data_IF_731707736251
#
_entry.id   IF_731707736251
#
_cell.length_a   1.000
_cell.length_b   1.000
_cell.length_c   1.000
_cell.angle_alpha   90.00
_cell.angle_beta   90.00
_cell.angle_gamma   90.00
#
_symmetry.space_group_name_H-M   'P 1'
#
loop_
_entity.id
_entity.type
_entity.pdbx_description
1 polymer ?
#
# COMPACT_ATOMS: atom_id res chain seq x y z
N UNK A 1 8.10 -12.25 10.08
CA UNK A 1 7.13 -11.88 9.27
C UNK A 1 5.98 -12.74 9.01
N UNK A 2 5.12 -12.32 7.96
CA UNK A 2 3.66 -12.79 7.64
C UNK A 2 4.26 -14.15 6.72
N UNK A 3 3.83 -15.37 6.53
CA UNK A 3 3.89 -16.36 5.88
C UNK A 3 3.27 -15.66 3.73
N UNK A 4 3.92 -16.43 3.41
CA UNK A 4 3.98 -16.23 1.17
C UNK A 4 2.15 -16.57 1.83
N UNK A 5 1.61 -17.11 2.18
CA UNK A 5 0.01 -18.16 1.99
C UNK A 5 -0.48 -16.54 2.88
N UNK A 6 -0.83 -16.48 3.62
CA UNK A 6 -0.88 -15.16 4.46
C UNK A 6 -1.45 -13.80 3.59
N UNK A 7 0.36 -13.80 3.21
CA UNK A 7 0.31 -12.04 2.04
C UNK A 7 -0.81 -12.40 0.85
N UNK A 8 -0.25 -13.25 0.08
CA UNK A 8 -0.77 -13.50 -0.86
C UNK A 8 -2.39 -13.35 -0.61
N UNK A 9 -2.86 -13.95 0.44
CA UNK A 9 -4.52 -14.08 0.88
C UNK A 9 -4.94 -12.29 0.90
N UNK A 10 -4.39 -11.94 2.03
CA UNK A 10 -4.50 -10.26 2.26
C UNK A 10 -4.55 -9.44 1.02
N UNK A 11 -3.78 -10.06 0.22
CA UNK A 11 -3.00 -8.64 -1.18
C UNK A 11 -4.62 -9.46 -2.23
N UNK A 12 -5.09 -10.32 -2.15
CA UNK A 12 -6.04 -10.69 -3.51
C UNK A 12 -7.73 -10.48 -2.68
N UNK A 13 -8.14 -10.46 -1.40
CA UNK A 13 -8.83 -9.90 -0.58
C UNK A 13 -9.06 -8.45 -0.94
N UNK A 14 -7.47 -7.55 -0.64
CA UNK A 14 -7.75 -6.29 -0.59
C UNK A 14 -8.37 -5.79 -2.18
N UNK A 15 -7.02 -6.65 -3.06
CA UNK A 15 -7.15 -6.30 -4.62
C UNK A 15 -8.87 -6.59 -5.43
N UNK A 16 -9.55 -7.34 -4.68
CA UNK A 16 -11.27 -7.55 -4.76
C UNK A 16 -12.10 -6.83 -4.32
N UNK A 17 -11.41 -6.07 -3.44
CA UNK A 17 -12.56 -5.02 -2.81
C UNK A 17 -12.00 -3.65 -3.42
N UNK A 18 -11.06 -3.65 -3.74
CA UNK A 18 -10.22 -2.29 -4.55
C UNK A 18 -11.10 -2.12 -6.08
N UNK A 19 -11.01 -3.25 -6.74
CA UNK A 19 -11.16 -3.49 -7.79
C UNK A 19 -12.99 -3.33 -8.07
N UNK A 20 -13.62 -3.79 -6.75
CA UNK A 20 -15.12 -3.36 -6.57
C UNK A 20 -15.07 -2.28 -6.54
N UNK A 21 -14.81 -1.30 -5.85
CA UNK A 21 -15.09 -0.18 -5.56
C UNK A 21 -14.82 0.60 -6.75
N UNK A 22 -13.49 0.72 -7.51
CA UNK A 22 -13.08 1.36 -8.27
C UNK A 22 -13.76 1.39 -10.10
N UNK A 23 -14.22 -0.34 -10.04
CA UNK A 23 -15.36 -0.36 -10.79
C UNK A 23 -16.61 0.59 -10.79
N UNK A 24 -17.53 0.70 -9.71
CA UNK A 24 -18.16 1.37 -9.46
C UNK A 24 -18.28 3.00 -9.32
N UNK A 25 -16.70 3.85 -9.18
CA UNK A 25 -15.84 4.65 -9.13
C UNK A 25 -15.88 5.43 -11.16
N UNK A 26 -15.80 4.34 -11.53
CA UNK A 26 -15.45 4.66 -12.90
C UNK A 26 -16.49 4.67 -13.77
N UNK A 27 -18.01 3.89 -13.38
CA UNK A 27 -19.31 4.07 -13.73
C UNK A 27 -19.87 5.33 -13.60
N UNK A 28 -19.37 5.48 -12.50
CA UNK A 28 -20.56 6.63 -11.56
C UNK A 28 -19.24 8.23 -12.41
N UNK A 29 -18.08 8.20 -12.93
CA UNK A 29 -17.62 9.29 -13.52
C UNK A 29 -17.48 9.22 -14.85
N UNK A 30 -18.06 7.73 -15.48
CA UNK A 30 -18.03 8.03 -17.13
C UNK A 30 -19.81 8.63 -17.02
N UNK A 31 -20.77 8.01 -15.72
CA UNK A 31 -22.25 8.74 -16.06
C UNK A 31 -22.09 10.30 -16.08
N UNK A 32 -21.23 10.54 -15.03
CA UNK A 32 -21.20 11.98 -14.88
C UNK A 32 -20.66 12.77 -16.17
N UNK A 33 -19.34 12.73 -16.33
CA UNK A 33 -18.83 13.24 -17.83
C UNK A 33 -20.04 13.50 -19.02
N UNK A 34 -20.97 11.81 -19.30
CA UNK A 34 -21.74 12.04 -20.27
C UNK A 34 -21.40 11.73 -21.86
N UNK A 35 -21.95 12.56 -22.93
CA UNK A 35 -22.14 12.34 -24.51
C UNK A 35 -22.57 13.27 -24.54
N UNK A 36 -21.50 14.23 -25.22
CA UNK A 36 -19.68 14.24 -25.49
C UNK A 36 -19.65 14.27 -23.62
N UNK A 37 -18.50 14.22 -23.62
CA UNK A 37 -17.95 14.11 -22.34
C UNK A 37 -17.80 16.11 -21.76
N UNK A 38 -17.95 16.25 -20.53
CA UNK A 38 -17.77 18.24 -19.90
C UNK A 38 -17.19 17.93 -18.75
N UNK A 39 -16.07 18.43 -18.55
CA UNK A 39 -15.37 18.29 -17.46
C UNK A 39 -15.59 18.81 -16.22
N UNK A 40 -16.82 20.35 -16.27
CA UNK A 40 -17.89 20.70 -15.73
C UNK A 40 -18.54 20.58 -14.36
N UNK A 41 -18.66 18.97 -15.28
CA UNK A 41 -19.62 18.69 -14.15
C UNK A 41 -18.81 17.67 -13.20
N UNK A 42 -17.41 17.33 -13.01
CA UNK A 42 -16.54 16.56 -12.31
C UNK A 42 -15.87 17.52 -11.14
N UNK A 43 -16.64 17.76 -10.65
CA UNK A 43 -16.23 18.79 -9.12
C UNK A 43 -14.99 17.73 -8.12
N UNK A 44 -14.58 18.95 -7.38
CA UNK A 44 -13.18 18.32 -6.07
C UNK A 44 -14.13 17.55 -5.50
N UNK A 45 -15.14 17.83 -5.40
CA UNK A 45 -16.29 17.13 -4.01
C UNK A 45 -16.15 15.62 -4.31
N UNK A 46 -16.57 15.69 -5.75
CA UNK A 46 -16.57 13.93 -6.05
C UNK A 46 -15.51 13.56 -6.17
N UNK A 47 -14.40 13.87 -6.21
CA UNK A 47 -13.48 13.35 -5.85
C UNK A 47 -12.78 13.07 -4.30
N UNK A 48 -13.08 13.80 -3.50
CA UNK A 48 -13.10 13.67 -2.03
C UNK A 48 -13.63 12.67 -1.82
N UNK A 49 -15.04 12.75 -1.99
CA UNK A 49 -16.05 11.46 -2.06
C UNK A 49 -15.36 9.88 -2.33
N UNK A 50 -14.88 10.30 -3.67
CA UNK A 50 -14.56 8.38 -3.82
C UNK A 50 -12.78 8.75 -3.51
N UNK A 51 -12.34 9.65 -2.64
CA UNK A 51 -11.27 9.73 -1.65
C UNK A 51 -11.66 8.44 -0.07
N UNK A 52 -12.50 8.94 -0.02
CA UNK A 52 -13.00 8.99 1.42
C UNK A 52 -13.58 7.46 1.36
N UNK A 53 -14.69 6.94 0.16
CA UNK A 53 -14.26 5.49 0.23
C UNK A 53 -13.54 4.27 0.09
N UNK A 54 -12.63 5.10 -0.85
CA UNK A 54 -11.08 4.13 -0.37
C UNK A 54 -10.38 4.04 0.27
N UNK A 55 -10.22 5.36 0.98
CA UNK A 55 -9.59 4.88 2.91
C UNK A 55 -10.61 4.29 3.27
N UNK A 56 -12.30 4.22 3.30
CA UNK A 56 -12.98 3.33 3.90
C UNK A 56 -12.19 1.66 3.66
N UNK A 57 -11.95 1.71 2.59
CA UNK A 57 -11.40 0.25 2.06
C UNK A 57 -10.06 0.14 2.72
N UNK A 58 -9.14 1.10 2.51
CA UNK A 58 -7.46 0.78 2.55
C UNK A 58 -6.90 0.89 3.93
N UNK A 59 -7.84 1.97 5.04
CA UNK A 59 -7.59 1.80 6.30
C UNK A 59 -7.61 0.42 7.24
N UNK A 60 -8.77 -0.14 7.34
CA UNK A 60 -9.00 -1.47 7.97
C UNK A 60 -8.13 -2.43 7.24
N UNK A 61 -7.88 -2.64 6.10
CA UNK A 61 -6.99 -3.93 5.50
C UNK A 61 -5.50 -3.34 6.10
N UNK A 62 -4.92 -1.94 6.23
CA UNK A 62 -3.73 -1.93 6.60
C UNK A 62 -3.68 -1.88 7.70
N UNK A 63 -4.46 -1.48 9.07
CA UNK A 63 -4.62 -1.78 10.11
C UNK A 63 -4.25 -3.37 10.20
N UNK A 64 -5.39 -4.36 9.80
CA UNK A 64 -5.40 -5.49 10.26
C UNK A 64 -3.69 -6.33 10.26
N UNK A 65 -3.20 -6.12 8.94
CA UNK A 65 -1.74 -6.06 8.15
C UNK A 65 -1.13 -6.32 9.35
N UNK A 66 -0.92 -5.14 9.65
CA UNK A 66 0.11 -4.27 10.51
C UNK A 66 -0.22 -5.33 12.06
N UNK A 67 -1.24 -5.19 12.07
CA UNK A 67 -1.33 -6.06 13.63
C UNK A 67 -0.48 -7.22 13.52
N UNK A 68 -1.20 -8.07 12.43
CA UNK A 68 -0.37 -9.31 12.08
C UNK A 68 0.73 -9.54 12.08
N UNK A 69 1.22 -8.42 11.56
CA UNK A 69 2.66 -8.62 11.03
C UNK A 69 3.39 -8.43 12.55
N UNK A 70 2.96 -7.83 13.17
CA UNK A 70 3.38 -7.57 14.86
C UNK A 70 3.43 -8.42 15.26
N UNK A 71 1.96 -9.21 15.92
CA UNK A 71 1.85 -10.40 16.60
C UNK A 71 3.17 -11.47 15.60
N UNK A 72 3.42 -11.85 14.34
CA UNK A 72 4.13 -12.52 13.75
C UNK A 72 6.08 -12.05 14.67
N UNK A 73 6.25 -10.66 14.92
CA UNK A 73 7.31 -10.77 15.32
C UNK A 73 7.46 -10.92 17.31
N UNK A 74 6.19 -10.59 17.67
CA UNK A 74 6.36 -10.90 18.95
C UNK A 74 6.54 -12.09 19.21
N UNK A 75 5.47 -12.91 18.26
CA UNK A 75 5.38 -14.52 18.57
C UNK A 75 7.33 -15.26 18.22
N UNK A 76 7.51 -14.33 17.77
CA UNK A 76 9.10 -14.88 17.36
C UNK A 76 10.35 -14.80 18.82
N UNK A 77 9.79 -13.61 19.30
CA UNK A 77 10.49 -13.03 20.51
C UNK A 77 10.64 -13.92 21.79
N UNK A 78 11.28 -13.73 23.34
CA UNK A 78 10.79 -14.12 24.32
C UNK A 78 10.50 -13.01 25.13
N UNK A 79 9.88 -11.66 24.50
CA UNK A 79 9.64 -10.35 24.47
C UNK A 79 7.96 -9.97 24.40
N UNK A 80 7.43 -10.00 25.59
CA UNK A 80 5.89 -9.03 25.50
C UNK A 80 6.25 -7.93 24.80
N UNK A 81 5.17 -6.97 24.33
CA UNK A 81 5.17 -5.17 23.96
C UNK A 81 3.62 -4.96 24.49
N UNK A 82 3.28 -3.58 24.92
CA UNK A 82 2.33 -3.20 25.15
C UNK A 82 1.10 -3.20 23.89
N UNK A 83 0.21 -3.85 24.09
CA UNK A 83 -0.49 -4.52 22.32
C UNK A 83 -1.20 -3.12 22.55
N UNK A 84 -1.94 -2.31 23.47
CA UNK A 84 -2.80 -0.47 22.88
C UNK A 84 -1.93 0.07 22.66
N UNK A 85 -0.59 -0.08 23.01
CA UNK A 85 0.30 1.28 21.81
C UNK A 85 0.84 0.29 20.97
N UNK A 86 0.73 -1.00 20.53
CA UNK A 86 0.81 -1.28 18.86
C UNK A 86 -0.58 -0.95 18.38
N UNK A 87 -1.60 -1.07 18.82
CA UNK A 87 -3.03 -0.77 18.33
C UNK A 87 -2.77 0.30 18.15
N UNK A 88 -2.90 1.73 19.31
CA UNK A 88 -2.60 2.78 18.92
C UNK A 88 -1.37 3.26 17.40
N UNK A 89 -0.20 3.15 17.68
CA UNK A 89 0.40 3.33 16.58
C UNK A 89 0.08 2.58 14.91
N UNK A 90 -0.33 1.28 14.90
CA UNK A 90 -1.22 1.11 13.58
C UNK A 90 -2.10 2.00 13.25
N UNK A 91 -3.04 1.90 14.07
CA UNK A 91 -4.35 3.12 13.71
C UNK A 91 -3.88 4.35 12.97
N UNK A 92 -2.46 5.14 13.52
CA UNK A 92 -2.05 6.33 13.66
C UNK A 92 -1.39 6.05 12.00
N UNK A 93 -0.59 5.42 12.21
CA UNK A 93 0.32 5.15 11.14
C UNK A 93 -0.77 5.01 9.41
N UNK A 94 -1.72 3.99 9.74
CA UNK A 94 -2.25 3.70 8.93
C UNK A 94 -3.93 4.83 8.02
N UNK A 95 -3.60 5.68 9.11
CA UNK A 95 -4.46 7.10 9.24
C UNK A 95 -3.39 8.10 8.27
N UNK A 96 -2.45 8.22 8.80
CA UNK A 96 -1.37 9.42 7.84
C UNK A 96 -1.30 8.69 6.38
N UNK A 97 -0.83 7.32 6.52
CA UNK A 97 -0.22 6.67 5.49
C UNK A 97 -1.04 6.61 4.31
N UNK A 98 -2.58 6.58 4.67
CA UNK A 98 -3.36 5.82 3.80
C UNK A 98 -4.36 7.31 3.14
N UNK A 99 -3.71 8.54 3.76
CA UNK A 99 -4.53 9.60 3.61
C UNK A 99 -3.35 10.24 2.46
N UNK A 100 -2.15 10.09 2.34
CA UNK A 100 -1.56 10.70 1.74
C UNK A 100 -1.60 9.95 0.33
N UNK A 101 -1.72 8.25 0.47
CA UNK A 101 -1.87 7.35 -0.89
C UNK A 101 -3.27 7.27 -1.51
N UNK A 102 -4.14 8.19 -0.77
CA UNK A 102 -5.28 8.12 -1.74
C UNK A 102 -5.31 9.87 -1.90
N UNK A 103 -4.62 10.30 -1.53
CA UNK A 103 -4.55 12.12 -2.25
C UNK A 103 -3.90 11.83 -3.49
N UNK A 104 -2.89 10.87 -3.06
CA UNK A 104 -1.65 11.22 -4.55
C UNK A 104 -2.49 10.23 -5.67
N UNK A 105 -3.16 9.32 -5.14
CA UNK A 105 -4.16 8.25 -6.42
C UNK A 105 -5.19 9.15 -7.42
N UNK A 106 -6.13 9.95 -6.42
CA UNK A 106 -7.35 10.78 -7.00
C UNK A 106 -6.92 12.06 -7.35
N UNK A 107 -5.67 12.71 -6.79
CA UNK A 107 -4.77 13.83 -7.75
C UNK A 107 -4.13 13.49 -9.24
N UNK A 108 -3.47 11.95 -9.10
CA UNK A 108 -3.06 11.53 -10.39
C UNK A 108 -4.24 11.10 -11.47
N UNK A 109 -5.22 10.58 -10.90
CA UNK A 109 -6.35 10.11 -11.72
C UNK A 109 -7.54 10.94 -12.38
N UNK A 110 -7.90 12.12 -11.42
CA UNK A 110 -8.34 13.49 -11.61
C UNK A 110 -7.48 14.38 -12.83
N UNK A 111 -6.04 14.41 -12.73
CA UNK A 111 -5.28 14.66 -13.47
C UNK A 111 -5.74 13.88 -15.53
N UNK A 112 -5.31 12.90 -14.74
CA UNK A 112 -5.45 11.84 -16.51
C UNK A 112 -6.63 12.12 -17.03
N UNK A 113 -8.35 12.16 -16.45
CA UNK A 113 -9.70 12.04 -16.65
C UNK A 113 -9.28 13.62 -17.19
N UNK A 114 -9.08 14.58 -16.53
CA UNK A 114 -8.69 15.89 -17.28
C UNK A 114 -8.03 15.78 -19.14
N UNK A 115 -7.17 15.22 -18.95
CA UNK A 115 -6.22 14.62 -20.10
C UNK A 115 -6.99 14.29 -21.33
N UNK A 116 -7.41 12.52 -20.77
CA UNK A 116 -8.05 11.80 -22.06
C UNK A 116 -9.76 12.89 -22.32
N UNK A 117 -10.49 13.88 -21.74
CA UNK A 117 -11.30 14.26 -22.10
C UNK A 117 -10.75 15.69 -22.73
N UNK A 118 -9.64 16.50 -22.96
CA UNK A 118 -8.64 16.73 -23.75
C UNK A 118 -8.03 16.09 -25.02
N UNK A 119 -7.96 14.96 -24.90
CA UNK A 119 -7.69 14.07 -26.15
C UNK A 119 -8.94 13.39 -26.88
N UNK A 120 -10.09 13.32 -26.07
CA UNK A 120 -11.45 13.16 -26.89
C UNK A 120 -11.68 14.27 -27.73
N UNK A 121 -11.41 16.00 -27.55
CA UNK A 121 -11.73 16.34 -28.46
C UNK A 121 -10.64 16.79 -29.33
N UNK A 122 -9.35 16.88 -29.29
CA UNK A 122 -8.30 17.23 -29.78
C UNK A 122 -7.84 15.99 -30.58
N UNK A 123 -8.11 14.90 -30.34
CA UNK A 123 -7.83 13.59 -31.07
C UNK A 123 -9.27 13.47 -32.23
N UNK A 124 -10.41 13.71 -31.81
CA UNK A 124 -11.65 12.90 -32.60
C UNK A 124 -12.03 11.67 -31.82
N UNK A 125 -11.43 11.42 -30.48
CA UNK A 125 -11.83 10.14 -30.07
C UNK A 125 -13.22 9.83 -29.70
N UNK A 126 -13.81 8.46 -30.11
CA UNK A 126 -14.99 8.05 -29.36
C UNK A 126 -15.36 8.22 -27.72
N UNK A 127 -16.56 7.88 -26.92
CA UNK A 127 -16.74 7.96 -25.67
C UNK A 127 -16.31 6.52 -25.44
N UNK A 128 -16.48 5.64 -26.74
CA UNK A 128 -15.63 4.01 -26.45
C UNK A 128 -13.96 3.93 -26.10
N UNK A 129 -13.50 5.28 -26.35
CA UNK A 129 -12.34 5.19 -26.55
C UNK A 129 -11.96 5.33 -25.07
N UNK A 130 -12.96 6.87 -24.66
CA UNK A 130 -12.66 7.16 -23.28
C UNK A 130 -12.56 6.36 -21.94
N UNK A 131 -13.84 5.77 -22.59
CA UNK A 131 -14.15 4.45 -21.14
C UNK A 131 -13.06 3.30 -21.21
N UNK A 132 -12.86 2.97 -22.21
CA UNK A 132 -11.87 2.02 -22.54
C UNK A 132 -10.13 2.44 -21.61
N UNK A 133 -10.16 3.96 -21.89
CA UNK A 133 -8.98 4.48 -20.88
C UNK A 133 -9.38 4.85 -19.45
N UNK A 134 -10.38 5.12 -19.21
CA UNK A 134 -10.97 5.21 -17.69
C UNK A 134 -10.84 3.77 -16.76
N UNK A 135 -11.39 3.11 -17.67
CA UNK A 135 -11.33 1.39 -17.28
C UNK A 135 -9.84 0.52 -17.30
N UNK A 136 -9.02 1.21 -17.95
CA UNK A 136 -7.43 1.11 -17.86
C UNK A 136 -7.04 1.72 -16.11
N UNK A 137 -7.29 3.11 -16.05
CA UNK A 137 -6.80 3.74 -14.65
C UNK A 137 -7.89 2.48 -13.81
N UNK A 138 -8.72 2.11 -13.62
CA UNK A 138 -9.57 1.50 -12.19
C UNK A 138 -9.60 0.40 -12.85
N UNK A 139 -8.69 -0.21 -13.31
CA UNK A 139 -9.14 -1.48 -13.73
C UNK A 139 -8.27 -2.97 -12.91
N UNK A 140 -8.31 -4.28 -12.55
CA UNK A 140 -7.93 -5.26 -11.72
C UNK A 140 -6.49 -5.02 -11.57
N UNK A 141 -5.58 -4.54 -12.47
CA UNK A 141 -4.41 -4.46 -12.81
C UNK A 141 -4.26 -3.23 -11.92
N UNK A 142 -4.53 -2.20 -11.84
CA UNK A 142 -4.40 -1.02 -11.30
C UNK A 142 -4.56 -1.71 -9.22
N UNK A 143 -5.65 -2.36 -8.76
CA UNK A 143 -6.58 -2.96 -7.95
C UNK A 143 -5.24 -3.80 -7.41
N UNK A 144 -4.97 -4.69 -8.06
CA UNK A 144 -2.94 -5.35 -7.40
C UNK A 144 -2.08 -4.66 -7.34
N UNK A 145 -2.07 -3.95 -8.28
CA UNK A 145 -0.62 -3.09 -7.80
C UNK A 145 -1.07 -2.35 -6.82
N UNK A 146 -1.81 -1.88 -6.20
CA UNK A 146 -2.10 -0.75 -4.81
C UNK A 146 -2.06 -1.80 -3.88
N UNK A 147 -3.02 -2.89 -3.93
CA UNK A 147 -3.65 -3.67 -2.79
C UNK A 147 -1.78 -4.86 -2.47
N UNK A 148 -0.62 -4.77 -3.33
CA UNK A 148 0.77 -5.73 -2.95
C UNK A 148 1.05 -4.60 -2.58
N UNK A 149 1.55 -3.58 -2.99
CA UNK A 149 2.03 -2.19 -2.56
C UNK A 149 2.07 -1.74 -0.89
N UNK A 150 0.10 -1.78 -0.74
CA UNK A 150 -0.32 -1.06 0.84
C UNK A 150 0.23 -2.44 1.72
N UNK A 151 -0.58 -3.75 1.39
CA UNK A 151 0.30 -4.76 2.36
C UNK A 151 1.04 -4.70 2.79
N UNK A 152 2.10 -4.68 1.44
CA UNK A 152 3.33 -4.76 1.92
C UNK A 152 4.07 -3.80 2.88
N UNK A 153 3.60 -2.49 2.72
CA UNK A 153 4.04 -1.45 3.32
C UNK A 153 3.09 -1.42 4.84
N UNK A 154 2.19 -2.05 5.30
CA UNK A 154 1.64 -2.48 6.15
C UNK A 154 2.19 -3.55 6.52
N UNK A 155 2.90 -4.43 6.19
CA UNK A 155 3.54 -5.93 7.34
C UNK A 155 4.95 -5.39 7.96
N UNK A 156 5.26 -4.51 7.03
CA UNK A 156 7.10 -4.13 7.24
C UNK A 156 6.41 -3.01 7.99
N UNK A 157 5.68 -2.35 8.18
CA UNK A 157 5.40 -0.72 9.48
C UNK A 157 5.05 -1.82 10.83
N UNK A 158 3.86 -3.01 10.77
CA UNK A 158 3.58 -3.64 11.99
C UNK A 158 4.60 -4.07 12.59
N UNK A 159 6.01 -4.65 12.14
CA UNK A 159 7.25 -5.25 12.88
C UNK A 159 7.73 -3.91 13.00
N UNK A 160 8.45 -2.63 12.57
CA UNK A 160 8.87 -1.79 12.54
C UNK A 160 8.07 -1.20 13.94
N UNK A 161 6.85 -1.22 14.41
CA UNK A 161 6.55 -0.64 15.66
C UNK A 161 6.75 -1.38 16.57
N UNK A 162 6.75 -2.66 16.51
CA UNK A 162 7.29 -3.84 17.52
C UNK A 162 8.80 -3.28 17.73
N UNK A 163 9.46 -3.44 17.17
CA UNK A 163 10.64 -3.02 17.04
C UNK A 163 10.99 -1.45 18.01
N UNK A 164 10.37 -0.48 17.48
CA UNK A 164 10.47 1.14 17.95
C UNK A 164 9.72 0.85 19.50
N UNK A 165 9.03 -0.35 19.91
CA UNK A 165 8.26 -0.03 21.17
C UNK A 165 9.22 -0.72 22.03
N UNK A 166 9.99 -1.97 21.55
CA UNK A 166 11.25 -2.31 22.37
C UNK A 166 12.16 -1.31 22.70
N UNK A 167 12.64 -0.85 21.40
CA UNK A 167 13.75 0.26 21.54
C UNK A 167 13.56 0.95 22.82
N UNK A 168 12.32 1.86 22.60
CA UNK A 168 11.86 2.39 23.55
C UNK A 168 12.38 2.26 25.49
N UNK A 169 12.08 0.91 25.48
CA UNK A 169 12.46 -0.23 26.75
C UNK A 169 13.94 -0.19 26.86
N UNK A 170 15.04 -0.01 25.90
CA UNK A 170 15.72 -0.20 25.55
C UNK A 170 16.62 -1.81 25.08
N UNK A 171 15.55 -2.59 24.49
CA UNK A 171 15.77 -3.33 23.67
C UNK A 171 16.12 -3.28 21.79
N UNK A 172 17.10 -3.05 21.65
CA UNK A 172 17.17 -2.70 20.17
C UNK A 172 17.09 -4.20 19.29
N UNK A 173 16.62 -4.18 18.64
CA UNK A 173 16.17 -5.54 17.28
C UNK A 173 17.52 -5.15 16.08
N UNK A 174 17.80 -6.05 15.97
CA UNK A 174 18.08 -5.85 14.62
C UNK A 174 17.36 -6.29 13.25
N UNK A 175 17.04 -5.31 12.27
CA UNK A 175 16.32 -5.22 11.34
C UNK A 175 16.88 -5.30 9.77
N UNK A 176 16.46 -6.41 9.36
CA UNK A 176 16.91 -6.68 7.84
C UNK A 176 16.00 -6.97 6.71
N UNK A 177 16.45 -6.54 5.46
CA UNK A 177 15.89 -6.38 4.43
C UNK A 177 15.83 -8.06 4.30
N UNK A 178 14.51 -8.82 3.87
CA UNK A 178 14.31 -9.98 2.91
C UNK A 178 13.28 -9.73 1.81
N UNK A 179 13.68 -10.48 0.92
CA UNK A 179 13.37 -10.39 -0.35
C UNK A 179 12.71 -12.48 -0.59
N UNK A 180 11.77 -11.98 -1.43
CA UNK A 180 10.51 -12.93 -1.85
C UNK A 180 11.80 -14.16 -2.41
N UNK A 181 12.98 -13.80 -2.86
CA UNK A 181 13.76 -14.90 -3.39
C UNK A 181 13.69 -15.60 -4.38
N UNK A 182 12.47 -14.97 -5.30
CA UNK A 182 12.05 -16.08 -6.56
C UNK A 182 12.52 -15.14 -7.58
N UNK A 183 12.13 -15.26 -8.94
CA UNK A 183 12.93 -14.60 -10.09
C UNK A 183 11.93 -13.42 -10.68
N UNK A 184 11.30 -12.91 -9.50
CA UNK A 184 10.24 -11.28 -9.82
C UNK A 184 10.49 -10.82 -9.21
N UNK A 185 11.83 -10.85 -7.65
CA UNK A 185 13.14 -9.89 -7.13
C UNK A 185 13.98 -8.79 -8.24
N UNK A 186 13.20 -7.51 -8.11
CA UNK A 186 13.91 -6.73 -8.78
C UNK A 186 14.91 -6.07 -9.00
N UNK A 187 16.07 -5.38 -9.41
CA UNK A 187 17.44 -5.36 -9.46
C UNK A 187 17.38 -4.24 -8.41
N UNK A 188 16.46 -3.38 -8.00
CA UNK A 188 16.58 -2.49 -6.96
C UNK A 188 16.51 -3.59 -5.85
N UNK A 189 16.21 -4.61 -5.51
CA UNK A 189 15.55 -5.16 -4.32
C UNK A 189 16.73 -6.37 -3.83
N UNK A 190 16.93 -7.02 -5.12
CA UNK A 190 17.90 -8.54 -4.93
C UNK A 190 19.22 -7.97 -4.48
N UNK A 191 19.76 -6.49 -4.48
CA UNK A 191 21.19 -6.69 -3.69
C UNK A 191 21.01 -6.39 -2.40
N UNK A 192 19.95 -5.83 -2.07
CA UNK A 192 19.32 -5.80 -0.53
C UNK A 192 18.98 -7.38 0.38
N UNK A 193 19.49 -8.01 -0.19
CA UNK A 193 18.74 -9.14 0.65
C UNK A 193 19.32 -9.64 1.80
N UNK A 194 18.83 -10.11 2.75
CA UNK A 194 19.79 -10.11 4.02
C UNK A 194 20.42 -8.89 4.96
N UNK A 195 20.66 -7.83 4.00
CA UNK A 195 21.28 -6.81 4.49
C UNK A 195 20.63 -6.00 5.81
N UNK A 196 21.24 -5.86 6.69
CA UNK A 196 20.97 -5.09 8.37
C UNK A 196 20.49 -3.33 7.55
N UNK A 197 19.61 -2.80 8.61
CA UNK A 197 19.84 -1.57 8.50
C UNK A 197 20.71 -0.76 8.75
N UNK A 198 20.76 0.54 7.23
CA UNK A 198 22.13 1.12 7.38
C UNK A 198 23.23 0.98 6.52
N UNK A 199 22.89 -0.81 5.72
CA UNK A 199 23.89 -1.58 5.22
C UNK A 199 23.21 -1.10 3.87
N UNK A 200 23.60 -0.27 2.96
CA UNK A 200 22.97 0.17 2.08
C UNK A 200 21.24 0.27 1.49
N UNK A 201 20.71 -0.06 3.19
CA UNK A 201 19.09 0.97 2.65
C UNK A 201 18.61 1.37 4.28
N UNK A 202 17.72 2.55 4.12
CA UNK A 202 16.99 2.77 5.17
C UNK A 202 15.61 2.84 5.29
N UNK A 203 15.11 2.82 6.68
CA UNK A 203 13.69 2.62 6.61
C UNK A 203 12.62 3.94 5.54
N UNK A 204 13.44 4.75 4.79
CA UNK A 204 12.64 5.37 3.71
C UNK A 204 13.03 5.28 2.82
N UNK A 205 13.87 4.58 1.91
CA UNK A 205 14.41 3.38 0.80
C UNK A 205 13.10 2.01 0.59
N UNK A 206 12.81 2.11 1.82
CA UNK A 206 11.26 0.82 2.19
C UNK A 206 11.84 -0.49 2.79
N UNK A 207 11.62 -1.82 2.59
CA UNK A 207 10.34 -1.74 1.70
C UNK A 207 8.88 -1.48 2.23
N UNK A 208 8.31 -1.11 1.38
CA UNK A 208 8.44 -1.14 -0.10
C UNK A 208 9.38 -0.20 -0.63
N UNK A 209 10.02 -0.57 -1.55
CA UNK A 209 11.13 0.70 -2.51
C UNK A 209 10.53 1.05 -3.67
N UNK A 210 9.41 0.52 -4.38
CA UNK A 210 8.94 0.50 -5.10
C UNK A 210 7.46 -0.04 -5.82
N UNK A 211 6.55 0.34 -6.19
CA UNK A 211 4.85 -0.03 -6.67
C UNK A 211 5.47 -1.52 -7.00
N UNK A 212 4.43 -2.27 -6.58
CA UNK A 212 4.27 -3.80 -6.53
C UNK A 212 5.72 -4.80 -5.83
N UNK A 213 6.39 -3.93 -4.78
CA UNK A 213 7.52 -4.28 -4.19
C UNK A 213 6.76 -5.51 -3.06
N UNK A 214 7.30 -6.78 -3.34
CA UNK A 214 7.03 -7.99 -2.17
C UNK A 214 7.92 -7.74 -1.38
N UNK A 215 9.25 -7.20 -0.69
CA UNK A 215 9.95 -7.60 0.26
C UNK A 215 9.56 -7.26 1.34
N UNK A 216 10.37 -7.50 2.29
CA UNK A 216 9.66 -7.73 4.18
C UNK A 216 11.30 -7.39 4.63
N UNK A 217 10.95 -6.87 5.88
CA UNK A 217 11.56 -6.95 7.26
C UNK A 217 11.79 -8.13 8.10
N UNK A 218 13.00 -8.60 8.49
CA UNK A 218 13.44 -9.51 9.67
C UNK A 218 13.84 -8.76 10.88
N UNK A 219 13.19 -9.55 12.12
CA UNK A 219 13.89 -8.57 13.20
C UNK A 219 14.33 -9.65 14.06
N UNK A 220 15.44 -9.66 14.03
CA UNK A 220 15.96 -10.66 15.41
C UNK A 220 16.57 -9.68 16.87
N UNK A 221 16.82 -10.55 17.81
CA UNK A 221 17.23 -10.13 19.08
C UNK A 221 19.02 -9.63 18.55
N UNK A 222 19.54 -9.00 18.90
CA UNK A 222 21.06 -9.36 18.77
C UNK A 222 21.52 -10.84 19.79
N UNK A 223 22.64 -11.20 19.10
CA UNK A 223 23.51 -12.47 20.35
C UNK A 223 23.82 -11.74 21.44
N UNK A 224 23.09 -12.50 22.53
CA UNK A 224 23.84 -12.40 24.07
C UNK A 224 24.68 -12.00 23.98
N UNK A 225 25.79 -11.54 24.08
CA UNK A 225 27.14 -11.29 24.80
C UNK A 225 27.19 -12.32 25.58
N UNK A 226 28.56 -13.45 25.84
CA UNK A 226 28.63 -14.29 26.84
C UNK A 226 29.92 -13.73 27.49
N UNK A 227 29.68 -12.97 28.46
CA UNK A 227 30.53 -12.84 29.34
C UNK A 227 31.72 -13.93 29.70
#
# INVERSE_FOLDING_TARGET
MLSDRKRAQLERELAKTISSLEGRQAGQLLKILGDPPKLDDITLELWETMGKEMLGVLTPATINTSLLAAENVVNSIPIGVNWDMVNQRAASWASTHNSRVVREMYGNTSQAARDMVADFYEQGLSVGDLRRRLQQRFGPMHSEMVAVTEVTAAAVEGGRIVADELAAEGVTMIESWVTQRDERVCPICYPRDGKVLGDGWTRIDGPPAHIRCRCDTAYKLPPMETE
#
